data_IF_936392422016
#
_entry.id   IF_936392422016
#
_cell.length_a   1.000
_cell.length_b   1.000
_cell.length_c   1.000
_cell.angle_alpha   90.00
_cell.angle_beta   90.00
_cell.angle_gamma   90.00
#
_symmetry.space_group_name_H-M   'P 1'
#
loop_
_entity.id
_entity.type
_entity.pdbx_description
1 polymer ?
#
# COMPACT_ATOMS: atom_id res chain seq x y z
N UNK A 1 4.97 -7.64 -0.43
CA UNK A 1 5.00 -6.13 0.07
C UNK A 1 4.91 -4.82 -0.72
N UNK A 2 6.31 -4.93 -1.65
CA UNK A 2 6.90 -4.17 -2.15
C UNK A 2 6.21 -3.86 -3.61
N UNK A 3 5.03 -5.10 -3.92
CA UNK A 3 4.24 -4.89 -5.10
C UNK A 3 3.30 -4.26 -4.87
N UNK A 4 2.31 -4.92 -3.97
CA UNK A 4 1.41 -4.22 -2.75
C UNK A 4 1.35 -2.64 -2.92
N UNK A 5 2.44 -1.89 -1.90
CA UNK A 5 3.00 -0.46 -2.17
C UNK A 5 3.46 -0.20 -3.33
N UNK A 6 3.63 -0.26 -4.20
CA UNK A 6 3.73 0.12 -5.82
C UNK A 6 2.33 0.22 -6.29
N UNK A 7 1.05 -0.51 -5.70
CA UNK A 7 -0.03 -0.83 -6.58
C UNK A 7 -0.09 -1.61 -7.71
N UNK A 8 0.69 -2.35 -7.30
CA UNK A 8 0.91 -3.48 -8.46
C UNK A 8 -0.06 -5.07 -8.24
N UNK A 9 -0.53 -5.13 -7.40
CA UNK A 9 -1.47 -6.35 -6.87
C UNK A 9 -2.67 -5.15 -6.61
N UNK A 10 -3.52 -4.31 -6.81
CA UNK A 10 -4.36 -3.31 -6.71
C UNK A 10 -5.58 -4.05 -7.81
N UNK A 11 -6.81 -4.24 -7.95
CA UNK A 11 -7.47 -3.86 -8.85
C UNK A 11 -7.37 -2.38 -9.79
N UNK A 12 -7.18 -1.49 -9.38
CA UNK A 12 -6.66 -0.67 -10.31
C UNK A 12 -5.28 0.03 -9.79
N UNK A 13 -4.40 -0.18 -10.70
CA UNK A 13 -2.74 -0.18 -11.17
C UNK A 13 -2.33 1.01 -10.77
N UNK A 14 -1.86 0.76 -9.69
CA UNK A 14 -0.86 2.58 -9.08
C UNK A 14 -1.80 3.12 -8.19
N UNK A 15 -3.22 2.77 -7.80
CA UNK A 15 -3.74 3.12 -6.60
C UNK A 15 -2.80 4.32 -5.39
N UNK A 16 -3.30 5.15 -5.22
CA UNK A 16 -2.33 6.44 -4.24
C UNK A 16 -3.16 5.75 -2.65
N UNK A 17 -4.38 5.29 -2.42
CA UNK A 17 -4.60 4.86 -1.15
C UNK A 17 -3.61 4.11 -0.06
N UNK A 18 -3.17 3.17 -1.41
CA UNK A 18 -2.48 1.69 -1.38
C UNK A 18 -1.12 1.65 -0.18
N UNK A 19 -0.34 3.15 -0.75
CA UNK A 19 0.61 3.48 0.10
C UNK A 19 -0.15 3.89 1.83
N UNK A 20 -1.04 4.78 1.43
CA UNK A 20 -1.35 4.84 2.74
C UNK A 20 -1.77 3.83 3.84
N UNK A 21 -2.42 3.01 3.23
CA UNK A 21 -3.11 1.46 4.03
C UNK A 21 -1.42 0.82 4.20
N UNK A 22 -0.62 0.93 3.46
CA UNK A 22 0.72 0.12 4.07
C UNK A 22 1.40 0.80 4.93
N UNK A 23 1.09 2.33 5.54
CA UNK A 23 1.58 3.02 5.82
C UNK A 23 0.75 2.60 7.62
N UNK A 24 -0.35 2.67 7.25
CA UNK A 24 -1.55 2.49 8.43
C UNK A 24 -0.94 1.41 9.15
N UNK A 25 -0.84 0.23 8.37
CA UNK A 25 -0.87 -0.96 8.96
C UNK A 25 0.57 -1.48 10.05
N UNK A 26 1.39 -0.82 9.46
CA UNK A 26 2.89 -1.22 10.14
C UNK A 26 2.56 -0.01 11.55
N UNK A 27 1.57 1.29 11.52
CA UNK A 27 1.40 1.77 12.86
C UNK A 27 0.56 0.88 13.64
N UNK A 28 -0.55 0.64 12.98
CA UNK A 28 -1.27 -0.46 13.99
C UNK A 28 -1.05 -1.57 14.54
N UNK A 29 0.55 -2.12 13.47
CA UNK A 29 1.56 -3.37 14.14
C UNK A 29 2.10 -2.63 15.27
N UNK A 30 2.36 -1.39 14.71
CA UNK A 30 3.50 -1.26 16.16
C UNK A 30 3.14 -0.92 17.73
N UNK A 31 1.45 0.15 17.27
CA UNK A 31 1.04 -0.03 18.67
C UNK A 31 0.30 -1.48 19.41
N UNK A 32 0.20 -2.21 18.38
CA UNK A 32 -0.12 -3.23 19.14
C UNK A 32 0.82 -4.29 19.75
N UNK A 33 2.72 -3.33 19.77
CA UNK A 33 3.41 -4.24 19.86
C UNK A 33 4.01 -6.01 19.09
N UNK A 34 3.24 -5.91 18.00
CA UNK A 34 3.62 -7.07 16.89
C UNK A 34 4.32 -6.57 16.01
N UNK A 35 4.64 -5.49 15.49
CA UNK A 35 5.87 -5.16 14.94
C UNK A 35 7.66 -5.20 15.30
N UNK A 36 8.52 -6.14 14.97
CA UNK A 36 9.91 -6.27 15.18
C UNK A 36 10.49 -5.30 14.25
N UNK A 37 11.67 -5.27 14.60
CA UNK A 37 12.73 -4.60 13.58
C UNK A 37 12.86 -4.78 12.06
N UNK A 38 12.59 -6.20 11.86
CA UNK A 38 12.44 -6.71 10.86
C UNK A 38 11.26 -6.40 9.95
N UNK A 39 9.94 -6.16 10.55
CA UNK A 39 8.99 -6.10 9.91
C UNK A 39 9.22 -3.99 9.67
N UNK A 40 9.19 -3.33 10.57
CA UNK A 40 9.64 -2.06 10.13
C UNK A 40 10.30 -1.59 9.24
N UNK A 41 11.49 -2.40 9.02
CA UNK A 41 12.44 -2.15 8.52
C UNK A 41 11.88 -2.45 6.90
N UNK A 42 11.23 -3.78 6.94
CA UNK A 42 10.35 -4.16 5.41
C UNK A 42 9.18 -3.41 5.04
N UNK A 43 8.30 -2.94 6.00
CA UNK A 43 7.17 -1.65 5.42
C UNK A 43 7.92 -0.32 5.12
N UNK A 44 8.78 0.10 6.10
CA UNK A 44 9.43 1.08 5.56
C UNK A 44 10.10 1.13 4.06
N UNK A 45 10.97 0.09 3.66
CA UNK A 45 11.38 0.09 2.26
C UNK A 45 10.41 -0.12 1.71
N UNK A 46 9.37 -0.91 1.84
CA UNK A 46 8.14 -1.28 0.95
C UNK A 46 7.59 0.59 0.19
N UNK A 47 7.24 1.33 1.60
CA UNK A 47 6.79 2.54 1.74
C UNK A 47 7.80 3.40 0.65
N UNK A 48 8.59 3.17 0.80
CA UNK A 48 10.34 4.25 0.12
C UNK A 48 10.33 3.95 -1.56
N UNK A 49 9.92 2.12 -1.65
CA UNK A 49 9.77 1.61 -3.16
C UNK A 49 8.37 2.17 -3.72
N UNK A 50 7.35 2.12 -3.46
CA UNK A 50 6.25 2.57 -3.61
C UNK A 50 5.60 4.60 -3.77
N UNK A 51 6.82 4.75 -3.08
CA UNK A 51 7.34 6.42 -3.58
C UNK A 51 7.93 6.48 -4.50
N UNK A 52 9.13 6.23 -5.09
CA UNK A 52 10.15 5.77 -5.97
C UNK A 52 9.31 5.05 -7.27
N UNK A 53 8.22 4.51 -7.39
CA UNK A 53 7.50 4.04 -8.49
C UNK A 53 6.62 5.36 -9.31
N UNK A 54 5.98 6.37 -7.67
CA UNK A 54 5.20 6.90 -8.48
C UNK A 54 6.15 7.93 -8.76
N UNK A 55 7.20 8.64 -8.25
CA UNK A 55 8.07 9.71 -9.08
C UNK A 55 8.68 8.97 -10.35
N UNK A 56 8.58 8.27 -10.45
CA UNK A 56 8.85 7.77 -11.98
C UNK A 56 8.37 8.24 -13.41
N UNK A 57 6.51 8.51 -12.80
CA UNK A 57 5.34 8.61 -13.60
C UNK A 57 4.42 7.77 -13.12
N UNK A 58 3.27 7.83 -13.91
CA UNK A 58 1.96 7.14 -13.48
C UNK A 58 2.33 6.05 -14.14
N UNK A 59 1.74 4.79 -13.64
CA UNK A 59 2.01 3.16 -14.34
C UNK A 59 0.79 3.43 -15.27
N UNK A 60 -0.15 4.61 -15.02
CA UNK A 60 -1.29 4.35 -16.22
C UNK A 60 -1.32 6.01 -16.13
N UNK A 61 -1.79 6.06 -17.28
CA UNK A 61 -2.02 7.74 -17.45
C UNK A 61 -2.94 8.23 -17.20
N UNK A 62 -3.90 7.55 -16.23
CA UNK A 62 -5.67 7.92 -15.72
C UNK A 62 -5.51 8.35 -14.46
N UNK A 63 -6.33 8.86 -13.74
CA UNK A 63 -6.73 9.18 -12.40
C UNK A 63 -6.62 7.63 -11.74
N UNK A 64 -5.86 7.31 -10.35
CA UNK A 64 -5.37 6.43 -9.53
C UNK A 64 -6.10 6.52 -8.82
N UNK A 65 -7.48 6.43 -8.26
CA UNK A 65 -8.96 6.42 -7.00
C UNK A 65 -9.77 5.68 -8.02
N UNK A 66 -9.97 4.28 -7.25
CA UNK A 66 -11.39 3.78 -7.46
C UNK A 66 -12.83 4.87 -7.88
N UNK A 67 -12.93 5.57 -7.08
CA UNK A 67 -13.78 7.12 -7.16
C UNK A 67 -13.51 7.46 -8.47
N UNK A 68 -12.27 7.96 -9.49
CA UNK A 68 -12.48 8.40 -10.26
C UNK A 68 -12.97 7.65 -11.39
N UNK A 69 -12.45 6.39 -11.68
CA UNK A 69 -12.51 5.15 -12.66
C UNK A 69 -14.44 5.18 -12.20
N UNK A 70 -15.04 4.46 -11.27
CA UNK A 70 -16.13 5.09 -11.04
C UNK A 70 -17.02 6.13 -11.85
N UNK A 71 -16.57 7.72 -11.85
CA UNK A 71 -16.97 8.57 -12.62
C UNK A 71 -16.68 8.66 -13.90
N UNK A 72 -15.98 7.99 -14.65
CA UNK A 72 -15.63 7.74 -15.78
C UNK A 72 -16.66 6.27 -16.49
N UNK A 73 -16.22 5.58 -15.84
CA UNK A 73 -17.65 4.73 -16.06
C UNK A 73 -19.24 5.00 -16.52
N UNK A 74 -19.43 5.86 -14.94
CA UNK A 74 -20.95 6.41 -15.41
C UNK A 74 -20.89 7.40 -16.53
N UNK A 75 -19.72 7.79 -16.88
CA UNK A 75 -19.73 9.03 -18.03
C UNK A 75 -20.20 8.09 -19.50
N UNK A 76 -19.06 6.96 -19.33
CA UNK A 76 -19.14 6.20 -20.88
C UNK A 76 -20.62 5.49 -20.78
N UNK A 77 -21.54 4.87 -19.78
CA UNK A 77 -22.72 4.17 -19.25
C UNK A 77 -23.78 5.68 -19.44
N UNK A 78 -23.39 6.30 -19.19
CA UNK A 78 -24.98 7.96 -18.76
C UNK A 78 -24.83 8.60 -20.06
N UNK A 79 -23.53 8.81 -20.76
CA UNK A 79 -23.36 10.08 -21.10
C UNK A 79 -22.85 11.19 -20.15
N UNK A 80 -23.39 12.27 -20.65
CA UNK A 80 -23.80 13.34 -20.03
C UNK A 80 -23.71 13.63 -18.38
N UNK A 81 -23.04 13.89 -17.38
CA UNK A 81 -23.67 13.82 -16.20
C UNK A 81 -24.00 14.80 -15.28
N UNK A 82 -23.86 16.09 -16.17
CA UNK A 82 -24.18 17.57 -15.96
C UNK A 82 -26.09 17.55 -15.43
N UNK A 83 -26.49 17.98 -14.76
CA UNK A 83 -28.24 18.01 -13.91
C UNK A 83 -28.40 16.51 -13.58
N UNK A 84 -27.85 15.85 -13.97
CA UNK A 84 -28.17 14.21 -12.99
C UNK A 84 -28.17 14.34 -12.06
N UNK A 85 -29.15 13.45 -10.96
CA UNK A 85 -29.16 13.35 -9.26
C UNK A 85 -28.52 12.14 -9.13
N UNK A 86 -27.56 12.57 -8.05
CA UNK A 86 -26.59 11.35 -7.54
C UNK A 86 -27.02 11.14 -5.75
N UNK A 87 -27.22 10.09 -5.43
CA UNK A 87 -27.18 9.86 -4.22
C UNK A 87 -25.67 9.42 -3.48
N UNK A 88 -25.23 9.68 -2.83
CA UNK A 88 -24.25 8.72 -2.10
C UNK A 88 -24.31 8.56 -0.82
N UNK A 89 -23.93 7.35 -0.65
CA UNK A 89 -24.19 6.65 0.57
C UNK A 89 -22.87 6.27 1.06
N UNK A 90 -22.39 7.16 2.77
CA UNK A 90 -21.17 6.73 3.34
C UNK A 90 -20.55 8.24 3.02
N UNK A 91 -20.17 8.97 3.90
CA UNK A 91 -19.34 9.99 4.07
C UNK A 91 -17.70 9.89 4.95
N UNK A 92 -17.37 8.41 4.29
CA UNK A 92 -15.94 8.26 4.51
C UNK A 92 -14.66 9.16 3.39
N UNK A 93 -14.01 8.86 3.50
CA UNK A 93 -12.64 9.06 2.43
C UNK A 93 -13.20 8.78 1.35
N UNK A 94 -13.70 7.59 1.10
CA UNK A 94 -14.06 7.29 -0.61
C UNK A 94 -15.42 8.17 -0.81
N UNK A 95 -16.44 8.05 -0.13
CA UNK A 95 -17.43 8.41 -0.05
C UNK A 95 -17.46 10.42 -0.29
N UNK A 96 -16.87 10.83 0.39
CA UNK A 96 -16.52 12.70 -0.14
C UNK A 96 -16.01 12.73 -1.25
N UNK A 97 -15.01 11.64 -2.14
CA UNK A 97 -14.04 12.22 -2.96
C UNK A 97 -15.05 11.53 -4.50
N UNK A 98 -15.95 10.90 -3.91
CA UNK A 98 -16.87 10.34 -5.22
C UNK A 98 -17.72 11.48 -5.44
N UNK A 99 -18.41 12.15 -3.87
CA UNK A 99 -19.15 13.19 -4.02
C UNK A 99 -18.55 13.83 -4.63
N UNK A 100 -17.21 14.75 -4.59
CA UNK A 100 -17.16 15.73 -5.44
C UNK A 100 -16.89 15.77 -6.17
N UNK A 101 -16.18 14.50 -6.92
CA UNK A 101 -15.94 14.39 -8.41
C UNK A 101 -17.19 14.10 -9.20
N UNK A 102 -18.70 13.74 -8.49
CA UNK A 102 -19.66 13.69 -9.27
C UNK A 102 -20.17 15.44 -9.34
N UNK A 103 -20.11 16.24 -8.30
CA UNK A 103 -19.69 17.42 -8.43
C UNK A 103 -19.42 18.22 -9.46
N UNK A 104 -17.97 17.94 -9.81
CA UNK A 104 -17.44 18.50 -10.31
C UNK A 104 -17.40 18.17 -11.77
N UNK A 105 -18.28 16.68 -12.12
CA UNK A 105 -19.12 16.26 -13.75
C UNK A 105 -20.41 17.00 -13.81
N UNK A 106 -20.96 17.73 -12.82
CA UNK A 106 -21.98 18.48 -13.46
C UNK A 106 -23.20 17.92 -11.98
N UNK A 107 -23.30 17.13 -11.64
CA UNK A 107 -24.65 16.36 -10.41
C UNK A 107 -24.36 17.44 -9.40
N UNK A 108 -25.98 16.97 -9.18
CA UNK A 108 -26.80 17.23 -8.57
C UNK A 108 -26.29 16.12 -7.07
N UNK A 109 -25.58 16.28 -5.88
CA UNK A 109 -25.24 15.49 -5.38
C UNK A 109 -25.88 16.00 -4.00
N UNK A 110 -26.65 14.36 -3.61
CA UNK A 110 -27.32 14.46 -1.86
C UNK A 110 -26.53 13.14 -1.40
N UNK A 111 -25.55 13.72 -0.06
CA UNK A 111 -24.95 12.76 0.99
C UNK A 111 -25.68 12.23 2.26
N UNK A 112 -25.68 10.84 2.40
CA UNK A 112 -26.45 10.68 3.49
C UNK A 112 -24.90 10.59 4.91
N UNK A 113 -25.28 10.81 5.61
CA UNK A 113 -25.16 11.38 7.28
C UNK A 113 -25.36 9.91 8.64
N UNK A 114 -25.01 9.53 9.05
CA UNK A 114 -25.39 9.16 10.20
C UNK A 114 -25.24 9.83 11.10
N UNK A 115 -26.39 10.29 11.65
CA UNK A 115 -26.17 10.70 13.39
C UNK A 115 -25.11 10.50 14.67
N UNK A 116 -24.31 9.42 14.55
CA UNK A 116 -23.67 8.70 15.99
C UNK A 116 -22.27 9.63 15.78
N UNK A 117 -21.88 10.43 14.76
CA UNK A 117 -20.57 11.28 14.47
C UNK A 117 -20.52 13.03 15.47
N UNK A 118 -19.84 12.20 16.77
CA UNK A 118 -19.39 13.51 17.64
C UNK A 118 -18.71 13.96 17.35
N UNK A 119 -18.57 15.48 16.20
CA UNK A 119 -17.25 15.65 15.60
C UNK A 119 -17.68 16.64 14.09
N UNK A 120 -17.40 17.92 13.62
CA UNK A 120 -17.61 18.52 12.90
C UNK A 120 -17.60 17.19 11.63
N UNK A 121 -18.92 17.51 11.03
CA UNK A 121 -18.37 16.05 10.08
C UNK A 121 -18.86 16.98 8.31
N UNK A 122 -17.00 16.78 8.18
CA UNK A 122 -17.17 17.83 6.94
C UNK A 122 -17.75 16.97 5.71
N UNK A 123 -18.70 17.89 4.58
CA UNK A 123 -19.44 17.75 3.72
C UNK A 123 -18.48 18.49 2.44
N UNK A 124 -18.86 17.41 1.13
CA UNK A 124 -17.93 18.49 0.26
C UNK A 124 -18.99 19.36 -0.25
N UNK A 125 -18.45 20.29 -0.90
CA UNK A 125 -19.25 21.60 -0.68
C UNK A 125 -20.42 21.28 -2.17
N UNK A 126 -21.52 22.19 -1.93
CA UNK A 126 -22.55 21.81 -2.65
C UNK A 126 -22.82 20.97 -2.88
N UNK A 127 -23.06 19.89 -1.94
CA UNK A 127 -23.99 18.48 -1.97
C UNK A 127 -25.17 18.84 -0.48
N UNK A 128 -25.90 18.47 -1.35
CA UNK A 128 -27.19 18.70 -0.01
C UNK A 128 -27.06 17.48 1.10
N UNK A 129 -27.43 17.45 2.21
CA UNK A 129 -27.08 16.32 3.47
C UNK A 129 -28.82 15.91 3.85
N UNK A 130 -28.89 14.34 3.59
CA UNK A 130 -29.80 13.34 4.49
C UNK A 130 -29.46 12.48 5.31
N UNK A 131 -30.29 12.64 6.58
CA UNK A 131 -30.16 11.67 7.46
C UNK A 131 -29.70 9.95 6.76
N UNK A 132 -28.90 9.33 7.19
CA UNK A 132 -28.87 7.79 6.59
C UNK A 132 -30.15 7.59 6.91
N UNK A 133 -30.91 7.18 7.48
CA UNK A 133 -32.20 6.45 7.50
C UNK A 133 -33.16 6.91 7.01
N UNK A 134 -32.99 8.37 6.55
CA UNK A 134 -33.98 8.59 4.70
C UNK A 134 -33.06 8.05 3.65
N UNK A 135 -32.15 7.38 3.23
CA UNK A 135 -31.39 7.03 2.28
C UNK A 135 -32.34 6.74 1.25
N UNK A 136 -33.48 5.82 1.52
CA UNK A 136 -34.53 5.11 0.58
C UNK A 136 -35.29 6.08 -0.10
N UNK A 137 -36.18 7.14 0.99
CA UNK A 137 -37.08 8.53 0.54
C UNK A 137 -35.59 9.02 -0.45
N UNK A 138 -34.85 9.37 -0.22
CA UNK A 138 -33.57 10.31 -0.44
C UNK A 138 -33.11 9.31 -2.11
N UNK A 139 -33.77 8.25 -1.77
CA UNK A 139 -33.30 7.31 -3.63
C UNK A 139 -34.01 7.66 -4.36
N UNK A 140 -35.43 7.77 -3.96
CA UNK A 140 -36.44 7.85 -4.86
C UNK A 140 -36.58 9.12 -6.37
N UNK A 141 -36.53 8.64 -7.21
CA UNK A 141 -36.42 9.96 -8.52
C UNK A 141 -34.99 10.20 -8.55
N UNK A 142 -34.14 9.61 -7.93
CA UNK A 142 -32.31 9.99 -8.07
C UNK A 142 -32.15 9.10 -9.52
N UNK A 143 -31.04 10.06 -10.42
CA UNK A 143 -30.82 8.79 -11.90
C UNK A 143 -29.80 8.14 -10.90
N UNK A 144 -28.79 8.38 -10.66
CA UNK A 144 -27.79 6.94 -10.18
C UNK A 144 -27.73 7.22 -8.74
N UNK A 145 -26.95 5.91 -7.61
CA UNK A 145 -26.60 5.68 -6.59
C UNK A 145 -25.30 4.85 -6.38
N UNK A 146 -24.32 6.11 -5.23
CA UNK A 146 -23.21 5.24 -5.11
C UNK A 146 -22.78 4.93 -3.93
N UNK A 147 -22.58 3.88 -3.19
CA UNK A 147 -22.67 3.51 -2.02
C UNK A 147 -20.77 3.61 -1.74
N UNK A 148 -20.57 4.11 -0.70
CA UNK A 148 -19.08 4.01 -0.26
C UNK A 148 -18.91 3.66 1.09
N UNK A 149 -19.38 2.71 1.86
CA UNK A 149 -19.70 2.54 3.60
C UNK A 149 -18.21 1.29 4.17
N UNK A 150 -18.21 1.68 5.07
CA UNK A 150 -17.29 0.45 6.14
C UNK A 150 -18.07 -0.10 6.84
N UNK A 151 -19.80 -0.20 5.96
CA UNK A 151 -20.78 -1.15 6.93
C UNK A 151 -20.11 -2.96 6.75
N UNK A 152 -20.57 -3.47 8.04
CA UNK A 152 -20.20 -4.98 7.99
C UNK A 152 -21.58 -5.92 7.45
N UNK A 153 -22.51 -4.98 6.86
CA UNK A 153 -24.26 -5.13 6.09
C UNK A 153 -24.62 -4.32 4.81
N UNK A 154 -25.27 -5.27 4.15
CA UNK A 154 -26.03 -4.37 3.23
C UNK A 154 -26.51 -3.17 3.77
N UNK A 155 -26.54 -1.65 3.12
CA UNK A 155 -26.96 -0.52 3.37
C UNK A 155 -28.22 -0.69 2.20
N UNK A 156 -27.85 -0.86 0.92
CA UNK A 156 -29.24 -0.51 0.02
C UNK A 156 -29.64 -2.83 0.12
N UNK A 157 -30.92 -2.57 0.63
CA UNK A 157 -31.68 -4.19 0.32
C UNK A 157 -32.83 -4.25 -0.87
N UNK A 158 -32.44 -5.54 -0.95
CA UNK A 158 -33.58 -5.80 -2.07
C UNK A 158 -35.10 -5.23 -2.24
N UNK A 159 -35.53 -5.99 -0.68
CA UNK A 159 -37.09 -5.50 -0.27
C UNK A 159 -37.73 -4.39 -0.08
N UNK A 160 -36.42 -3.24 0.71
CA UNK A 160 -37.06 -2.15 0.39
C UNK A 160 -36.42 -0.57 -0.85
N UNK A 161 -35.46 -1.44 -1.77
CA UNK A 161 -35.17 -0.69 -2.94
C UNK A 161 -37.16 -1.24 -4.13
N UNK A 162 -36.99 -2.50 -4.01
CA UNK A 162 -37.88 -2.90 -4.93
C UNK A 162 -39.24 -1.97 -4.42
N UNK A 163 -39.39 -1.46 -3.36
CA UNK A 163 -40.35 -0.51 -2.85
C UNK A 163 -41.25 0.15 -3.43
N UNK A 164 -39.58 0.98 -3.42
CA UNK A 164 -39.69 2.64 -4.91
C UNK A 164 -40.39 2.55 -5.71
N UNK A 165 -40.83 3.56 -5.89
CA UNK A 165 -41.79 3.88 -7.19
C UNK A 165 -40.92 4.29 -8.37
N UNK A 166 -39.85 5.01 -8.03
CA UNK A 166 -38.75 5.28 -9.45
C UNK A 166 -37.20 5.19 -8.77
N UNK A 167 -36.72 3.89 -8.89
CA UNK A 167 -35.45 4.18 -7.93
C UNK A 167 -34.87 3.89 -9.09
N UNK A 168 -33.23 4.25 -8.55
CA UNK A 168 -32.28 4.79 -9.56
C UNK A 168 -31.78 3.80 -10.59
N UNK A 169 -31.42 3.88 -11.76
CA UNK A 169 -31.28 2.54 -12.77
C UNK A 169 -29.50 2.30 -12.47
N UNK A 170 -28.99 3.00 -12.21
CA UNK A 170 -27.51 2.94 -12.18
C UNK A 170 -27.25 3.27 -10.64
N UNK A 171 -26.23 1.90 -10.74
CA UNK A 171 -26.04 1.74 -8.95
C UNK A 171 -24.27 1.10 -9.18
N UNK A 172 -23.39 1.91 -8.02
CA UNK A 172 -21.77 1.95 -8.10
C UNK A 172 -21.68 1.59 -6.60
N UNK A 173 -21.58 0.33 -6.22
CA UNK A 173 -20.88 0.13 -4.79
C UNK A 173 -19.09 0.10 -5.00
N UNK A 174 -18.99 0.53 -4.05
CA UNK A 174 -17.47 0.74 -3.70
C UNK A 174 -17.02 0.45 -2.95
N UNK A 175 -17.59 -0.07 -2.13
CA UNK A 175 -17.52 -0.82 -0.25
C UNK A 175 -16.90 -2.21 -0.63
N UNK A 176 -16.41 -2.46 0.47
CA UNK A 176 -15.60 -4.00 0.78
C UNK A 176 -15.93 -4.06 2.51
N UNK A 177 -16.69 -4.89 3.20
CA UNK A 177 -17.80 -5.64 2.05
C UNK A 177 -18.90 -5.15 1.42
N UNK A 178 -19.45 -5.95 0.70
CA UNK A 178 -20.46 -5.02 -0.70
C UNK A 178 -21.73 -4.06 0.32
N UNK A 179 -22.42 -2.89 -0.05
CA UNK A 179 -22.63 -1.89 0.66
C UNK A 179 -24.83 -2.46 -0.30
N UNK A 180 -24.58 -3.16 -1.56
CA UNK A 180 -25.33 -2.76 -1.89
C UNK A 180 -25.97 -4.57 -2.64
N UNK A 181 -26.80 -5.04 -2.21
CA UNK A 181 -27.36 -6.60 -2.28
C UNK A 181 -27.01 -6.78 -3.73
N UNK A 182 -26.36 -7.95 -4.07
CA UNK A 182 -26.40 -8.16 -5.50
C UNK A 182 -27.06 -8.60 -6.15
N UNK A 183 -28.46 -9.53 -5.50
CA UNK A 183 -29.45 -9.34 -6.27
C UNK A 183 -29.94 -8.24 -6.95
N UNK A 184 -29.80 -6.82 -6.58
CA UNK A 184 -30.30 -6.20 -7.30
C UNK A 184 -29.98 -5.97 -9.01
N UNK A 185 -28.70 -6.21 -8.82
CA UNK A 185 -28.62 -6.64 -10.84
C UNK A 185 -29.68 -7.55 -11.39
N UNK A 186 -30.22 -7.92 -11.10
CA UNK A 186 -31.25 -8.72 -11.28
C UNK A 186 -32.62 -7.97 -11.63
N UNK A 187 -32.58 -6.88 -11.21
CA UNK A 187 -33.96 -6.15 -10.84
C UNK A 187 -34.47 -5.48 -12.88
N UNK A 188 -34.92 -5.28 -13.26
CA UNK A 188 -35.25 -4.43 -14.56
C UNK A 188 -35.02 -3.35 -14.89
N UNK A 189 -33.60 -3.29 -15.92
CA UNK A 189 -33.87 -1.44 -16.14
C UNK A 189 -32.87 -1.31 -15.14
N UNK A 190 -32.24 -2.18 -13.96
CA UNK A 190 -30.65 -1.76 -13.14
C UNK A 190 -29.56 -2.11 -13.90
N UNK A 191 -28.86 -1.34 -13.91
CA UNK A 191 -27.62 -1.43 -13.89
C UNK A 191 -26.55 -1.94 -12.17
N UNK A 192 -25.83 -2.76 -12.20
CA UNK A 192 -25.26 -2.47 -10.56
C UNK A 192 -23.73 -3.09 -10.91
N UNK A 193 -22.84 -1.72 -10.90
CA UNK A 193 -21.57 -2.02 -11.33
C UNK A 193 -20.68 -1.80 -9.63
N UNK A 194 -20.26 -2.71 -9.60
CA UNK A 194 -18.87 -2.83 -8.18
C UNK A 194 -17.15 -2.94 -8.36
N UNK A 195 -16.77 -2.77 -7.60
CA UNK A 195 -14.85 -2.56 -7.77
C UNK A 195 -14.63 -3.55 -8.49
N UNK A 196 -14.99 -4.48 -9.09
CA UNK A 196 -14.93 -5.26 -9.99
C UNK A 196 -14.97 -5.15 -11.86
N UNK A 197 -16.09 -4.65 -11.89
CA UNK A 197 -16.43 -3.91 -12.94
C UNK A 197 -15.67 -3.03 -13.27
N UNK A 198 -15.03 -2.13 -12.26
CA UNK A 198 -14.30 -0.97 -12.51
C UNK A 198 -12.76 -1.49 -13.11
N UNK A 199 -13.06 -2.07 -13.21
CA UNK A 199 -11.05 -2.98 -13.26
C UNK A 199 -11.24 -2.20 -14.60
N UNK A 200 -9.91 -1.77 -15.41
CA UNK A 200 -9.78 -1.26 -16.49
C UNK A 200 -8.84 -2.14 -16.98
N UNK A 201 -9.19 -2.96 -18.34
CA UNK A 201 -7.93 -3.51 -18.86
C UNK A 201 -7.44 -1.96 -20.02
N UNK A 202 -6.97 -1.53 -19.64
CA UNK A 202 -5.89 -0.21 -19.88
C UNK A 202 -4.74 -0.57 -20.24
N UNK A 203 -4.28 -0.18 -21.20
CA UNK A 203 -2.82 -0.26 -21.79
C UNK A 203 -2.16 0.20 -20.82
N UNK A 204 -1.13 -1.21 -20.15
CA UNK A 204 -1.00 -0.63 -18.74
C UNK A 204 0.92 -0.13 -20.09
N UNK A 205 1.40 1.05 -20.09
CA UNK A 205 2.58 1.76 -20.17
C UNK A 205 3.53 0.78 -19.84
N UNK A 206 4.06 -0.45 -20.65
CA UNK A 206 4.89 -1.32 -20.13
C UNK A 206 6.24 -0.84 -19.88
N UNK A 207 6.67 0.11 -20.43
CA UNK A 207 7.69 1.07 -20.08
C UNK A 207 7.94 1.55 -18.19
N UNK A 208 6.70 2.07 -18.14
CA UNK A 208 6.31 2.07 -16.33
C UNK A 208 5.89 1.17 -15.56
N UNK A 209 5.16 0.04 -16.19
CA UNK A 209 5.51 -1.00 -15.72
C UNK A 209 6.75 -1.98 -15.13
N UNK A 210 7.43 -1.60 -16.37
CA UNK A 210 9.31 -2.14 -16.36
C UNK A 210 9.84 -1.44 -15.12
N UNK A 211 9.80 -0.20 -15.26
CA UNK A 211 10.13 1.09 -14.03
C UNK A 211 9.75 1.15 -12.64
N UNK A 212 8.61 -0.28 -12.62
CA UNK A 212 7.73 -0.06 -11.32
C UNK A 212 8.98 -1.73 -11.01
N UNK A 213 8.72 -2.71 -12.08
CA UNK A 213 9.42 -3.93 -11.71
C UNK A 213 10.82 -3.68 -10.92
N UNK A 214 12.06 -2.81 -11.99
CA UNK A 214 12.86 -2.77 -11.48
C UNK A 214 13.04 -2.14 -9.89
N UNK A 215 12.28 -1.14 -9.79
CA UNK A 215 12.50 -0.30 -8.73
C UNK A 215 12.22 -1.71 -7.75
N UNK A 216 11.04 -2.45 -8.04
CA UNK A 216 10.96 -3.41 -6.62
C UNK A 216 12.17 -4.19 -6.63
N UNK A 217 12.55 -4.97 -7.35
CA UNK A 217 13.80 -5.77 -7.34
C UNK A 217 14.68 -4.77 -7.02
N UNK A 218 15.33 -4.09 -7.15
CA UNK A 218 16.18 -3.03 -6.62
C UNK A 218 16.30 -2.93 -4.77
N UNK A 219 14.66 -2.34 -4.49
CA UNK A 219 14.38 -2.26 -3.03
C UNK A 219 14.28 -3.63 -2.10
N UNK A 220 13.73 -4.70 -3.01
CA UNK A 220 14.12 -6.53 -2.55
C UNK A 220 15.30 -6.53 -2.16
N UNK A 221 16.22 -6.52 -2.70
CA UNK A 221 17.91 -7.05 -2.70
C UNK A 221 18.29 -5.89 -1.65
N UNK A 222 18.36 -4.27 -1.22
CA UNK A 222 18.58 -3.97 -0.76
C UNK A 222 17.78 -4.34 0.88
N UNK A 223 16.68 -4.66 1.03
CA UNK A 223 16.19 -5.31 1.85
C UNK A 223 16.97 -6.89 2.67
N UNK A 224 16.92 -7.35 1.63
CA UNK A 224 17.76 -8.52 1.94
C UNK A 224 19.00 -8.70 2.21
N UNK A 225 20.14 -8.04 1.43
CA UNK A 225 21.14 -7.30 1.64
C UNK A 225 20.84 -7.03 3.33
N UNK A 226 20.21 -5.96 3.71
CA UNK A 226 20.12 -5.40 5.40
C UNK A 226 19.89 -6.55 6.43
N UNK A 227 18.73 -7.29 5.66
CA UNK A 227 18.53 -8.46 6.73
C UNK A 227 19.70 -9.52 6.95
N UNK A 228 20.28 -9.80 5.65
CA UNK A 228 21.33 -10.78 5.97
C UNK A 228 22.58 -10.61 6.71
N UNK A 229 23.15 -9.21 6.67
CA UNK A 229 23.68 -8.31 7.62
C UNK A 229 23.53 -8.42 9.18
N UNK A 230 22.12 -8.18 9.13
CA UNK A 230 21.68 -8.30 10.39
C UNK A 230 21.51 -9.88 10.98
N UNK A 231 21.49 -10.58 10.18
CA UNK A 231 21.39 -11.67 10.76
C UNK A 231 22.93 -12.57 10.72
N UNK A 232 23.67 -12.11 10.26
CA UNK A 232 24.99 -11.95 10.53
C UNK A 232 25.55 -11.71 11.99
N UNK A 233 24.62 -10.58 12.72
CA UNK A 233 25.41 -9.60 13.76
C UNK A 233 25.92 -10.62 14.85
N UNK A 234 25.13 -11.31 15.30
CA UNK A 234 25.48 -12.93 16.49
C UNK A 234 26.94 -13.29 15.97
N UNK A 235 26.83 -13.89 14.68
CA UNK A 235 28.18 -14.64 14.40
C UNK A 235 29.49 -13.72 14.56
N UNK A 236 29.61 -12.60 14.04
CA UNK A 236 30.12 -11.54 14.24
C UNK A 236 30.76 -11.13 15.10
N UNK A 237 29.77 -11.57 16.33
CA UNK A 237 30.17 -10.96 18.22
C UNK A 237 30.90 -12.17 18.65
N UNK A 238 30.26 -13.22 18.33
CA UNK A 238 31.16 -14.55 19.10
C UNK A 238 32.32 -15.14 17.75
N UNK A 239 32.64 -14.25 16.85
CA UNK A 239 34.16 -14.02 16.22
C UNK A 239 34.73 -13.25 16.98
N UNK A 240 34.60 -11.89 16.97
CA UNK A 240 35.38 -10.82 18.06
C UNK A 240 35.78 -11.46 19.85
N UNK A 241 34.51 -11.97 19.94
CA UNK A 241 35.18 -12.71 20.90
C UNK A 241 36.01 -13.66 21.18
N UNK A 242 36.16 -14.54 19.97
CA UNK A 242 36.49 -16.07 20.02
C UNK A 242 38.37 -15.09 19.80
N UNK A 243 39.05 -13.45 19.19
CA UNK A 243 39.52 -12.97 18.86
C UNK A 243 40.32 -12.57 20.05
N UNK A 244 39.42 -11.92 20.66
CA UNK A 244 40.17 -11.33 21.61
C UNK A 244 40.60 -12.40 23.16
N UNK A 245 39.55 -13.56 23.10
CA UNK A 245 40.22 -14.62 23.47
C UNK A 245 41.78 -14.78 23.61
N UNK A 246 42.02 -15.48 22.01
CA UNK A 246 42.95 -15.77 21.51
C UNK A 246 44.01 -14.50 21.65
N UNK A 247 44.05 -13.92 21.58
CA UNK A 247 44.94 -12.57 21.65
C UNK A 247 45.81 -12.43 23.37
N UNK A 248 44.11 -12.50 24.23
CA UNK A 248 44.78 -12.48 25.74
C UNK A 248 45.49 -13.45 25.74
N UNK A 249 45.41 -14.92 25.36
CA UNK A 249 45.89 -16.03 25.58
C UNK A 249 47.08 -15.68 24.78
N UNK A 250 47.67 -15.84 23.98
CA UNK A 250 49.20 -14.66 23.34
C UNK A 250 50.01 -14.36 24.49
N UNK A 251 49.40 -12.94 24.73
CA UNK A 251 49.56 -12.34 25.95
C UNK A 251 50.39 -12.86 27.51
N UNK A 252 49.36 -13.41 27.37
CA UNK A 252 49.53 -14.47 29.10
C UNK A 252 50.39 -15.60 28.83
N UNK A 253 50.74 -16.18 27.72
CA UNK A 253 52.25 -16.68 27.32
C UNK A 253 53.08 -16.18 27.43
N UNK A 254 53.32 -14.90 27.73
CA UNK A 254 54.51 -13.98 27.79
C UNK A 254 54.80 -13.60 26.00
N UNK A 255 54.59 -13.48 24.99
CA UNK A 255 54.60 -13.05 23.76
C UNK A 255 53.99 -11.83 24.50
N UNK A 256 54.95 -10.24 22.71
CA UNK A 256 54.38 -9.09 22.99
C UNK A 256 53.07 -8.58 22.53
N UNK A 257 52.64 -7.45 22.57
CA UNK A 257 51.51 -7.05 21.85
C UNK A 257 51.33 -6.99 20.45
N UNK A 258 52.61 -6.88 19.72
CA UNK A 258 53.16 -6.64 18.49
C UNK A 258 52.57 -7.82 18.09
N UNK A 259 53.23 -8.80 18.20
CA UNK A 259 53.35 -10.20 17.86
C UNK A 259 52.05 -10.57 18.21
N UNK A 260 51.72 -10.68 19.32
CA UNK A 260 50.26 -11.47 19.38
C UNK A 260 49.07 -10.76 18.80
N UNK A 261 49.16 -9.47 18.21
CA UNK A 261 48.17 -8.95 17.31
C UNK A 261 48.48 -9.77 15.86
N UNK A 262 49.87 -9.68 15.28
CA UNK A 262 49.82 -9.99 14.08
C UNK A 262 49.88 -11.26 14.05
N UNK A 263 50.11 -12.29 15.14
CA UNK A 263 50.18 -13.68 14.73
C UNK A 263 47.86 -14.13 15.11
N UNK A 264 47.22 -13.42 15.76
CA UNK A 264 46.22 -12.96 16.04
C UNK A 264 45.44 -13.17 14.29
N UNK A 265 45.97 -11.74 13.66
CA UNK A 265 45.97 -11.41 12.20
C UNK A 265 45.67 -12.09 11.41
N UNK A 266 47.43 -12.91 11.09
CA UNK A 266 47.24 -14.11 10.64
C UNK A 266 46.78 -15.20 10.37
N UNK A 267 46.60 -15.68 11.67
CA UNK A 267 45.66 -16.94 11.66
C UNK A 267 44.18 -16.76 11.49
N UNK A 268 43.45 -15.70 11.85
CA UNK A 268 42.15 -15.48 11.53
C UNK A 268 41.82 -15.57 10.08
N UNK A 269 42.71 -14.96 9.46
CA UNK A 269 42.48 -14.28 8.13
C UNK A 269 42.71 -15.87 7.24
N UNK A 270 43.75 -16.75 7.73
CA UNK A 270 43.67 -18.33 7.19
C UNK A 270 42.52 -19.15 7.58
N UNK A 271 42.27 -19.11 8.26
CA UNK A 271 40.85 -19.69 9.08
C UNK A 271 39.34 -19.39 8.50
N UNK A 272 39.28 -17.85 8.02
CA UNK A 272 38.35 -17.18 7.22
C UNK A 272 38.49 -17.84 5.78
N UNK A 273 39.91 -17.71 5.31
CA UNK A 273 40.13 -18.17 3.79
C UNK A 273 40.00 -19.53 3.42
N UNK A 274 40.25 -20.22 4.86
CA UNK A 274 40.30 -21.87 4.25
C UNK A 274 39.09 -22.48 4.64
N UNK A 275 38.27 -21.98 5.27
CA UNK A 275 36.74 -21.93 6.08
C UNK A 275 35.65 -21.71 4.82
N UNK A 276 36.20 -20.42 4.13
CA UNK A 276 35.20 -19.95 3.29
C UNK A 276 35.60 -20.35 1.54
N UNK A 277 36.32 -21.48 1.71
CA UNK A 277 36.91 -21.84 -0.07
C UNK A 277 36.13 -21.43 -0.76
N UNK A 278 35.21 -21.87 -0.76
CA UNK A 278 34.14 -21.90 -2.08
C UNK A 278 32.71 -20.60 -1.64
N UNK A 279 33.17 -19.84 -0.70
CA UNK A 279 31.83 -18.77 -0.63
C UNK A 279 32.74 -16.94 -0.88
N UNK A 280 34.16 -17.07 -0.76
CA UNK A 280 35.35 -15.80 -0.41
C UNK A 280 36.09 -15.81 -1.14
N UNK A 281 35.54 -15.81 -2.39
CA UNK A 281 35.92 -15.32 -4.04
C UNK A 281 37.42 -14.37 -3.38
N UNK A 282 38.67 -14.20 -3.91
CA UNK A 282 40.13 -13.70 -4.09
C UNK A 282 39.15 -12.23 -4.17
N UNK A 283 38.72 -11.52 -5.21
CA UNK A 283 38.37 -10.12 -4.93
C UNK A 283 37.72 -9.62 -4.34
N UNK A 284 36.86 -10.39 -3.72
CA UNK A 284 36.04 -10.02 -2.25
C UNK A 284 36.60 -9.70 -0.94
N UNK A 285 37.60 -10.78 -0.71
CA UNK A 285 38.92 -10.36 0.00
C UNK A 285 39.84 -8.77 -0.38
N UNK A 286 40.41 -8.95 -1.16
CA UNK A 286 40.55 -7.63 -2.07
C UNK A 286 39.67 -6.57 -1.43
N UNK A 287 38.54 -6.63 -2.07
CA UNK A 287 37.42 -5.25 -1.86
C UNK A 287 37.17 -5.22 0.00
N UNK A 288 37.78 -6.40 1.05
CA UNK A 288 37.81 -5.97 2.16
C UNK A 288 38.83 -5.36 2.62
N UNK A 289 39.88 -5.57 2.35
CA UNK A 289 41.15 -5.01 2.79
C UNK A 289 41.18 -3.74 2.29
N UNK A 290 40.49 -3.56 1.12
CA UNK A 290 40.47 -2.19 0.03
C UNK A 290 39.64 -1.04 1.61
N UNK A 291 38.62 -1.31 1.57
CA UNK A 291 37.27 -0.95 2.51
C UNK A 291 37.91 -0.68 4.12
N UNK A 292 38.58 -1.70 4.83
CA UNK A 292 39.50 -1.74 6.18
C UNK A 292 40.25 -0.12 5.81
N UNK A 293 41.15 -0.23 5.28
CA UNK A 293 41.96 0.83 4.41
C UNK A 293 41.65 2.48 4.45
N UNK A 294 40.82 2.17 3.61
CA UNK A 294 39.72 3.55 3.90
C UNK A 294 39.45 4.13 4.87
N UNK A 295 38.92 3.67 6.31
CA UNK A 295 38.01 3.13 7.28
C UNK A 295 39.01 4.04 8.17
N UNK A 296 40.76 3.19 7.95
CA UNK A 296 42.06 3.63 8.92
C UNK A 296 42.14 5.24 8.47
N UNK A 297 41.92 5.55 7.35
CA UNK A 297 42.19 7.77 7.39
C UNK A 297 41.31 8.12 7.88
N UNK A 298 40.06 8.32 8.40
CA UNK A 298 39.12 8.91 9.07
C UNK A 298 39.48 9.06 10.89
#
# INVERSE_FOLDING_TARGET
>A
LMEVACGLCSQILGEDQILTQVKTAVTLARQAGSADGVLETLFRTAAACGKTARSGGRISGVPTSVAHRAVEVLREQMGELAGKSALVIGNGEMGRLSASLLREAGCQVTVTLRSYHHGQTVVPAGCEVVPYEARYEAMEGMDLLLSATTSPHYTVNLAAFAALARPPRMLVDLAIPRDIQPELAQQAGVTLLNVDHLRRQDVVDANAMKRVQAAVEEYLERFLQWNTYRESLPAQEELKQALRQRMRAYLEAGMDAEEAMELTVEKTVELIAGGLNDTLPAHAIRECAARIRQHTRA
#
